data_IF_258900417571
#
_entry.id   IF_258900417571
#
_cell.length_a   1.000
_cell.length_b   1.000
_cell.length_c   1.000
_cell.angle_alpha   90.00
_cell.angle_beta   90.00
_cell.angle_gamma   90.00
#
_symmetry.space_group_name_H-M   'P 1'
#
loop_
_entity.id
_entity.type
_entity.pdbx_description
1 polymer ?
#
# COMPACT_ATOMS: atom_id res chain seq x y z
N UNK A 1 13.97 -3.91 15.94
CA UNK A 1 12.57 -3.83 15.29
C UNK A 1 13.10 -2.81 14.36
N UNK A 2 12.17 -3.06 12.95
CA UNK A 2 11.73 -2.30 12.30
C UNK A 2 10.72 -1.11 12.18
N UNK A 3 11.10 0.71 12.00
CA UNK A 3 9.60 1.43 12.60
C UNK A 3 8.63 0.90 10.85
N UNK A 4 7.33 1.30 11.43
CA UNK A 4 6.33 1.17 10.37
C UNK A 4 6.99 2.43 8.88
N UNK A 5 7.41 3.08 8.81
CA UNK A 5 8.03 4.55 7.89
C UNK A 5 9.02 3.74 7.35
N UNK A 6 9.74 2.54 8.54
CA UNK A 6 10.86 2.45 7.20
C UNK A 6 10.38 1.04 6.56
N UNK A 7 9.58 0.21 7.03
CA UNK A 7 9.05 -0.97 6.18
C UNK A 7 7.99 -0.34 5.23
N UNK A 8 7.50 0.71 5.36
CA UNK A 8 6.45 1.33 3.92
C UNK A 8 7.39 1.87 2.70
N UNK A 9 9.06 2.51 3.44
CA UNK A 9 9.83 2.99 2.11
C UNK A 9 10.69 2.21 1.76
N UNK A 10 10.99 0.73 2.41
CA UNK A 10 11.63 -0.27 1.74
C UNK A 10 10.29 -0.79 0.87
N UNK A 11 9.12 -1.07 1.04
CA UNK A 11 7.90 -1.77 0.06
C UNK A 11 8.10 -0.51 -1.06
N UNK A 12 7.95 0.47 -0.90
CA UNK A 12 7.76 1.32 -1.68
C UNK A 12 9.19 1.23 -2.79
N UNK A 13 10.11 1.05 -2.33
CA UNK A 13 11.72 0.79 -3.26
C UNK A 13 11.47 -0.28 -3.95
N UNK A 14 11.15 -1.60 -3.42
CA UNK A 14 10.72 -2.60 -3.60
C UNK A 14 9.93 -2.83 -5.07
N UNK A 15 9.01 -2.72 -4.88
CA UNK A 15 8.00 -2.52 -5.67
C UNK A 15 7.89 -1.66 -6.77
N UNK A 16 8.99 -0.28 -6.91
CA UNK A 16 9.44 0.32 -7.87
C UNK A 16 10.80 -0.45 -8.75
N UNK A 17 11.49 -1.20 -7.94
CA UNK A 17 12.62 -2.03 -8.80
C UNK A 17 12.43 -3.07 -9.19
N UNK A 18 10.99 -3.73 -8.59
CA UNK A 18 10.49 -5.36 -9.30
C UNK A 18 9.48 -5.18 -9.75
N UNK A 19 8.56 -3.96 -9.77
CA UNK A 19 7.61 -4.12 -10.54
C UNK A 19 7.49 -2.81 -11.61
N UNK A 20 7.60 -1.82 -11.32
CA UNK A 20 7.57 -0.46 -11.99
C UNK A 20 8.17 1.07 -10.94
N UNK A 21 8.24 1.99 -11.89
CA UNK A 21 7.83 3.25 -11.42
C UNK A 21 6.81 3.67 -11.56
N UNK A 22 5.54 3.61 -11.98
CA UNK A 22 4.47 3.31 -12.12
C UNK A 22 3.52 3.72 -10.61
N UNK A 23 4.28 3.21 -9.44
CA UNK A 23 4.12 3.32 -8.31
C UNK A 23 4.52 4.41 -7.74
N UNK A 24 3.20 5.20 -7.58
CA UNK A 24 3.24 7.23 -6.95
C UNK A 24 3.19 6.86 -5.61
N UNK A 25 2.50 6.53 -5.23
CA UNK A 25 2.31 6.26 -3.51
C UNK A 25 2.00 5.06 -2.67
N UNK A 26 2.44 5.13 -1.64
CA UNK A 26 2.20 3.73 -0.60
C UNK A 26 1.72 4.45 0.61
N UNK A 27 0.64 4.05 1.09
CA UNK A 27 0.11 4.74 2.09
C UNK A 27 -0.24 3.61 3.39
N UNK A 28 0.05 4.07 4.15
CA UNK A 28 -0.25 3.21 5.28
C UNK A 28 -1.98 3.59 6.23
N UNK A 29 -2.88 3.33 5.80
CA UNK A 29 -4.29 3.55 6.87
C UNK A 29 -4.77 2.39 7.60
N UNK A 30 -5.53 2.24 8.24
CA UNK A 30 -6.04 1.89 9.44
C UNK A 30 -5.41 1.71 10.79
N UNK A 31 -5.93 0.57 11.41
CA UNK A 31 -5.89 0.25 12.84
C UNK A 31 -3.69 1.14 12.84
N UNK A 32 -2.57 0.21 12.10
CA UNK A 32 -1.52 0.37 12.41
C UNK A 32 -0.94 1.86 11.83
N UNK A 33 -1.86 3.00 11.47
CA UNK A 33 -1.90 4.21 10.82
C UNK A 33 -1.81 4.67 12.34
N UNK A 34 -2.85 4.84 13.23
CA UNK A 34 -3.63 5.39 14.35
C UNK A 34 -2.83 5.07 15.60
N UNK A 35 -2.16 4.10 15.64
CA UNK A 35 -1.73 3.56 16.82
C UNK A 35 -2.58 2.75 17.74
N UNK A 36 -3.91 2.66 17.30
CA UNK A 36 -4.65 1.66 17.80
C UNK A 36 -4.89 0.63 17.77
N UNK A 37 -3.46 -0.49 17.33
CA UNK A 37 -3.09 -1.61 17.18
C UNK A 37 -2.51 -2.58 18.11
N UNK A 38 -2.41 -3.50 17.85
CA UNK A 38 -1.86 -4.70 18.59
C UNK A 38 -0.51 -4.63 17.78
N UNK A 39 0.41 -5.53 18.09
CA UNK A 39 1.06 -6.01 17.04
C UNK A 39 1.11 -7.28 16.11
N UNK A 40 -0.05 -7.41 16.02
CA UNK A 40 -0.27 -8.62 15.45
C UNK A 40 -1.75 -8.40 14.23
N UNK A 41 -2.08 -7.29 14.09
CA UNK A 41 -3.04 -6.19 13.26
C UNK A 41 -1.98 -6.05 12.08
N UNK A 42 -3.04 -5.93 11.16
CA UNK A 42 -2.37 -6.22 9.60
C UNK A 42 -2.21 -4.77 9.08
N UNK A 43 -0.94 -4.71 8.33
CA UNK A 43 -1.05 -3.47 7.82
C UNK A 43 -1.81 -3.10 6.09
N UNK A 44 -2.30 -2.07 6.72
CA UNK A 44 -3.80 -1.31 5.96
C UNK A 44 -3.01 -0.79 4.64
N UNK A 45 -2.55 -1.23 3.43
CA UNK A 45 -1.75 -0.40 2.72
C UNK A 45 -2.50 0.14 0.98
N UNK A 46 -2.53 1.54 0.93
CA UNK A 46 -3.13 1.48 -0.55
C UNK A 46 -1.93 2.00 -1.35
N UNK A 47 -2.18 1.45 -2.26
CA UNK A 47 -0.59 1.29 -3.30
C UNK A 47 -1.34 2.38 -4.34
N UNK A 48 -0.85 3.79 -4.90
CA UNK A 48 -1.37 4.37 -5.68
C UNK A 48 -0.28 4.37 -7.02
N UNK A 49 -1.16 3.90 -8.36
CA UNK A 49 -0.15 3.94 -9.22
C UNK A 49 -0.64 5.04 -10.67
N UNK A 50 0.18 5.48 -10.85
CA UNK A 50 0.44 6.38 -12.25
C UNK A 50 -0.46 6.06 -13.42
N UNK A 51 -0.55 4.80 -13.70
CA UNK A 51 -0.79 4.33 -14.84
C UNK A 51 -1.95 3.21 -14.51
N UNK A 52 -2.71 2.93 -15.47
CA UNK A 52 -3.96 1.81 -15.38
C UNK A 52 -3.04 0.38 -15.42
N UNK A 53 -3.83 -0.20 -14.66
CA UNK A 53 -3.75 -1.63 -14.36
C UNK A 53 -4.17 -2.80 -14.18
N UNK A 54 -3.25 -4.32 -14.71
CA UNK A 54 -4.42 -5.32 -15.47
C UNK A 54 -4.44 -6.26 -13.82
N UNK A 55 -5.41 -7.04 -14.05
CA UNK A 55 -4.98 -7.85 -12.82
C UNK A 55 -3.61 -8.74 -12.97
N UNK A 56 -3.20 -9.15 -14.03
CA UNK A 56 -1.67 -9.17 -13.71
C UNK A 56 -0.83 -8.10 -12.87
N UNK A 57 -1.21 -7.12 -13.58
CA UNK A 57 -0.57 -5.91 -12.64
C UNK A 57 -0.51 -6.61 -11.01
N UNK A 58 -1.79 -6.51 -10.67
CA UNK A 58 -2.24 -6.58 -9.29
C UNK A 58 -1.81 -8.32 -8.69
N UNK A 59 -1.48 -9.27 -9.45
CA UNK A 59 -1.26 -10.11 -8.91
C UNK A 59 0.74 -10.02 -8.70
N UNK A 60 1.12 -9.37 -9.56
CA UNK A 60 2.78 -9.36 -9.36
C UNK A 60 3.00 -8.28 -7.61
N UNK A 61 2.10 -6.79 -7.95
CA UNK A 61 2.00 -6.44 -6.78
C UNK A 61 1.87 -7.05 -5.69
N UNK A 62 0.74 -7.83 -5.42
CA UNK A 62 0.54 -9.15 -4.25
C UNK A 62 1.80 -9.99 -3.84
N UNK A 63 2.44 -10.72 -4.86
CA UNK A 63 3.48 -11.26 -4.54
C UNK A 63 4.46 -10.37 -3.94
N UNK A 64 4.90 -9.32 -4.79
CA UNK A 64 5.71 -8.46 -4.02
C UNK A 64 5.70 -8.07 -2.83
N UNK A 65 4.35 -8.20 -2.10
CA UNK A 65 4.10 -7.22 -1.14
C UNK A 65 4.14 -8.61 0.19
N UNK A 66 3.66 -9.90 -0.74
CA UNK A 66 4.23 -11.39 0.15
C UNK A 66 5.64 -11.41 0.54
N UNK A 67 6.43 -11.42 -0.16
CA UNK A 67 7.96 -10.88 0.11
C UNK A 67 8.50 -10.20 0.79
N UNK A 68 7.85 -9.16 1.28
CA UNK A 68 7.79 -8.16 2.18
C UNK A 68 7.56 -8.66 3.65
N UNK A 69 6.29 -9.21 3.38
CA UNK A 69 5.29 -10.04 4.86
C UNK A 69 5.96 -10.96 5.62
N UNK A 70 7.25 -11.78 4.57
CA UNK A 70 8.11 -12.68 5.36
C UNK A 70 9.24 -12.15 5.37
N UNK A 71 10.10 -10.69 4.83
CA UNK A 71 10.86 -10.25 5.57
C UNK A 71 10.73 -9.56 6.69
N UNK A 72 9.62 -9.02 6.96
CA UNK A 72 9.40 -7.97 8.43
C UNK A 72 8.34 -9.20 9.03
N UNK A 73 7.87 -10.55 8.44
CA UNK A 73 6.93 -11.02 9.83
C UNK A 73 5.77 -10.33 9.83
N UNK A 74 5.10 -9.31 9.04
CA UNK A 74 3.94 -8.84 9.03
C UNK A 74 3.17 -9.41 8.04
N UNK A 75 1.78 -9.13 8.13
CA UNK A 75 0.69 -9.29 6.75
C UNK A 75 0.44 -7.79 6.37
N UNK A 76 0.63 -7.67 4.84
CA UNK A 76 0.39 -6.55 4.23
C UNK A 76 -1.23 -7.14 3.50
N UNK A 77 -2.61 -5.91 3.85
CA UNK A 77 -3.43 -6.07 3.35
C UNK A 77 -3.60 -4.81 2.39
N UNK A 78 -2.69 -5.01 0.82
CA UNK A 78 -2.76 -4.09 0.01
C UNK A 78 -3.62 -3.96 -0.83
N UNK A 79 -3.99 -2.72 -1.07
CA UNK A 79 -5.14 -2.32 -1.81
C UNK A 79 -4.80 -1.20 -3.28
N UNK A 80 -5.42 -1.19 -4.24
CA UNK A 80 -4.29 -0.76 -5.53
C UNK A 80 -5.86 0.23 -6.03
N UNK A 81 -4.69 1.68 -6.64
CA UNK A 81 -5.73 2.59 -6.92
C UNK A 81 -4.89 3.03 -8.00
N UNK A 82 -5.21 3.39 -9.18
CA UNK A 82 -4.49 4.19 -10.17
C UNK A 82 -5.09 5.95 -10.28
N UNK A 83 -4.14 6.48 -10.58
CA UNK A 83 -4.03 8.36 -10.13
C UNK A 83 -5.43 8.40 -11.04
N UNK A 84 -6.11 7.97 -12.24
CA UNK A 84 -7.38 8.20 -12.94
C UNK A 84 -8.27 7.75 -12.09
N UNK A 85 -8.50 6.45 -11.22
CA UNK A 85 -9.44 6.21 -10.49
C UNK A 85 -9.68 6.49 -9.27
N UNK A 86 -8.59 8.10 -9.24
CA UNK A 86 -9.17 8.44 -7.28
C UNK A 86 -10.48 9.69 -7.82
N UNK A 87 -10.15 9.82 -9.16
CA UNK A 87 -11.68 10.96 -9.31
C UNK A 87 -12.97 9.78 -10.01
N UNK A 88 -12.73 9.09 -9.63
CA UNK A 88 -13.93 8.25 -9.94
C UNK A 88 -14.69 7.71 -8.43
N UNK A 89 -15.31 7.05 -9.31
CA UNK A 89 -16.60 6.43 -8.37
C UNK A 89 -15.45 5.33 -6.93
N UNK A 90 -14.57 4.76 -7.51
CA UNK A 90 -13.97 3.89 -6.43
C UNK A 90 -13.16 4.80 -5.53
N UNK A 91 -12.45 6.00 -6.23
CA UNK A 91 -12.07 7.05 -5.35
C UNK A 91 -12.65 7.83 -4.32
N UNK A 92 -14.18 7.49 -4.36
CA UNK A 92 -14.83 8.30 -3.46
C UNK A 92 -15.23 7.45 -2.13
N UNK A 93 -14.84 5.87 -2.41
CA UNK A 93 -15.29 4.87 -1.14
C UNK A 93 -14.26 5.15 -0.10
N UNK A 94 -15.24 5.29 1.27
CA UNK A 94 -14.89 5.65 1.93
C UNK A 94 -13.43 5.02 2.36
N UNK A 95 -13.08 3.18 1.91
CA UNK A 95 -11.75 2.99 2.18
C UNK A 95 -10.54 3.87 1.64
N UNK A 96 -10.70 4.62 0.89
CA UNK A 96 -9.67 5.11 -0.40
C UNK A 96 -9.51 6.59 0.33
N UNK A 97 -10.74 7.08 0.08
CA UNK A 97 -10.80 8.45 0.91
C UNK A 97 -10.13 8.80 2.05
N UNK A 98 -10.78 8.09 2.72
CA UNK A 98 -9.99 7.58 4.41
C UNK A 98 -8.10 8.09 4.18
N UNK A 99 -8.08 7.01 3.84
CA UNK A 99 -6.19 6.67 2.92
C UNK A 99 -5.84 7.82 2.45
N UNK A 100 -6.49 8.47 1.57
CA UNK A 100 -5.86 9.47 1.10
C UNK A 100 -5.65 10.48 2.01
N UNK A 101 -6.50 10.94 2.65
CA UNK A 101 -6.65 12.17 4.03
C UNK A 101 -6.25 12.13 5.04
N UNK A 102 -5.88 10.85 5.51
CA UNK A 102 -5.61 10.69 7.07
C UNK A 102 -4.27 9.86 7.09
N UNK A 103 -3.68 9.22 6.08
CA UNK A 103 -3.00 7.84 6.18
C UNK A 103 -1.54 8.41 6.50
N UNK A 104 -0.64 7.68 6.01
CA UNK A 104 0.62 7.89 6.70
C UNK A 104 1.54 7.05 5.21
N UNK A 105 2.14 8.70 4.26
CA UNK A 105 3.15 8.34 2.86
C UNK A 105 4.09 7.93 3.27
N UNK A 106 4.63 6.89 2.53
CA UNK A 106 5.75 6.44 2.04
C UNK A 106 6.69 7.47 0.90
#
# INVERSE_FOLDING_TARGET
MSDKLTILRDLKSYLQSNYSNSVKDIILFGSQAHGNSNENSDYDVLIVLKNDYTARDENQIYDLCYDMNLKYSIIIDAHLISEKELTTIKGRQPIFSKAIKSGIYA
#
